data_IF_705787904168
#
_entry.id   IF_705787904168
#
_cell.length_a   1.000
_cell.length_b   1.000
_cell.length_c   1.000
_cell.angle_alpha   90.00
_cell.angle_beta   90.00
_cell.angle_gamma   90.00
#
_symmetry.space_group_name_H-M   'P 1'
#
loop_
_entity.id
_entity.type
_entity.pdbx_description
1 polymer ?
#
# COMPACT_ATOMS: atom_id res chain seq x y z
N UNK A 1 5.14 -23.48 -3.10
CA UNK A 1 4.72 -23.57 -1.69
C UNK A 1 3.79 -23.69 -0.95
N UNK A 2 1.80 -23.33 -2.02
CA UNK A 2 0.94 -23.33 -0.87
C UNK A 2 1.35 -24.75 -0.36
N UNK A 3 1.27 -25.65 -0.87
CA UNK A 3 0.84 -27.04 0.24
C UNK A 3 1.78 -27.42 1.39
N UNK A 4 2.74 -26.83 1.65
CA UNK A 4 3.96 -26.75 2.79
C UNK A 4 3.39 -25.89 3.80
N UNK A 5 2.50 -24.81 3.91
CA UNK A 5 1.71 -24.06 4.51
C UNK A 5 0.63 -24.76 5.19
N UNK A 6 0.08 -25.31 5.03
CA UNK A 6 -1.04 -26.27 5.23
C UNK A 6 -0.81 -27.14 6.62
N UNK A 7 -0.01 -27.84 7.20
CA UNK A 7 0.04 -27.97 8.48
C UNK A 7 0.30 -27.15 9.62
N UNK A 8 0.69 -25.86 9.09
CA UNK A 8 0.84 -24.93 10.16
C UNK A 8 0.04 -24.09 10.11
N UNK A 9 -1.29 -23.81 9.24
CA UNK A 9 -2.33 -22.29 8.92
C UNK A 9 -2.82 -22.70 10.05
N UNK A 10 -3.53 -23.11 10.63
CA UNK A 10 -4.67 -23.40 11.89
C UNK A 10 -3.51 -22.84 12.73
N UNK A 11 -2.41 -23.19 13.47
CA UNK A 11 -1.75 -22.48 14.81
C UNK A 11 -1.11 -21.55 14.19
N UNK A 12 -1.07 -20.82 13.15
CA UNK A 12 -0.21 -19.55 12.79
C UNK A 12 -1.18 -18.59 12.52
N UNK A 13 -2.59 -18.73 12.27
CA UNK A 13 -3.70 -18.06 12.03
C UNK A 13 -4.20 -17.65 13.72
N UNK A 14 -4.21 -18.98 14.30
CA UNK A 14 -4.65 -18.83 15.85
C UNK A 14 -3.89 -17.19 16.13
N UNK A 15 -2.41 -17.55 16.58
CA UNK A 15 -1.36 -16.87 17.13
C UNK A 15 -1.30 -15.42 16.25
N UNK A 16 -1.64 -15.48 14.75
CA UNK A 16 -1.60 -13.82 14.16
C UNK A 16 -2.53 -13.24 14.35
N UNK A 17 -3.89 -13.61 14.32
CA UNK A 17 -5.31 -13.02 15.32
C UNK A 17 -5.70 -12.75 16.45
N UNK A 18 -4.82 -13.85 17.19
CA UNK A 18 -4.49 -12.88 18.64
C UNK A 18 -3.76 -11.86 19.09
N UNK A 19 -2.76 -11.64 18.20
CA UNK A 19 -1.89 -10.60 18.64
C UNK A 19 -2.26 -9.59 17.72
N UNK A 20 -3.13 -9.48 16.44
CA UNK A 20 -3.63 -8.41 16.00
C UNK A 20 -4.69 -7.89 16.32
N UNK A 21 -5.20 -8.24 17.59
CA UNK A 21 -6.12 -7.60 18.50
C UNK A 21 -5.95 -7.26 19.81
N UNK A 22 -5.05 -7.55 20.13
CA UNK A 22 -4.30 -7.09 21.77
C UNK A 22 -3.21 -6.87 21.70
N UNK A 23 -2.26 -6.26 20.62
CA UNK A 23 -0.56 -5.70 20.30
C UNK A 23 -0.55 -4.13 20.24
N UNK A 24 0.54 -3.50 20.42
CA UNK A 24 0.76 -2.78 19.96
C UNK A 24 0.77 -2.16 18.48
N UNK A 25 0.41 -1.38 17.97
CA UNK A 25 0.09 -0.94 16.78
C UNK A 25 1.70 -1.29 15.41
N UNK A 26 2.67 -1.39 15.85
CA UNK A 26 3.94 -2.04 15.16
C UNK A 26 3.93 -3.66 14.62
N UNK A 27 3.39 -4.03 16.28
CA UNK A 27 2.98 -5.52 16.12
C UNK A 27 1.47 -5.63 14.88
N UNK A 28 0.37 -5.11 15.36
CA UNK A 28 -0.62 -5.25 14.59
C UNK A 28 -0.26 -5.17 13.12
N UNK A 29 0.41 -3.99 13.05
CA UNK A 29 1.30 -4.04 11.27
C UNK A 29 1.90 -4.77 10.69
N UNK A 30 2.59 -5.78 11.58
CA UNK A 30 3.32 -6.72 10.59
C UNK A 30 2.57 -7.89 11.25
N UNK A 31 1.17 -8.19 11.60
CA UNK A 31 0.58 -9.53 12.24
C UNK A 31 -0.27 -9.23 10.67
N UNK A 32 -0.75 -8.01 10.42
CA UNK A 32 -1.03 -7.73 9.28
C UNK A 32 -0.53 -7.94 7.81
N UNK A 33 0.67 -7.66 7.64
CA UNK A 33 1.69 -8.10 6.53
C UNK A 33 1.77 -9.59 6.44
N UNK A 34 2.02 -10.25 8.00
CA UNK A 34 2.18 -11.77 7.80
C UNK A 34 0.83 -12.56 7.62
N UNK A 35 -0.07 -11.86 7.69
CA UNK A 35 -1.61 -12.72 7.74
C UNK A 35 -1.44 -12.84 5.21
N UNK A 36 -1.58 -11.42 5.23
CA UNK A 36 -1.34 -11.61 3.89
C UNK A 36 -0.82 -11.97 2.55
N UNK A 37 0.55 -12.69 3.65
CA UNK A 37 1.49 -13.49 3.15
C UNK A 37 0.91 -15.05 3.25
N UNK A 38 0.04 -15.51 4.65
CA UNK A 38 -0.41 -16.54 5.11
C UNK A 38 -1.82 -16.86 3.59
N UNK A 39 -2.74 -15.55 3.24
CA UNK A 39 -3.70 -15.83 2.72
C UNK A 39 -3.04 -15.90 1.16
N UNK A 40 -2.14 -15.64 0.67
CA UNK A 40 -1.94 -15.64 -0.79
C UNK A 40 -0.79 -17.49 -0.65
N UNK A 41 0.09 -17.45 0.11
CA UNK A 41 0.79 -18.94 0.10
C UNK A 41 -0.82 -20.21 0.54
N UNK A 42 -1.70 -19.81 0.98
CA UNK A 42 -2.44 -20.96 1.14
C UNK A 42 -4.17 -21.08 0.36
N UNK A 43 -4.10 -19.93 -0.40
CA UNK A 43 -4.97 -19.40 -1.23
C UNK A 43 -6.74 -20.47 -0.85
N UNK A 44 -7.24 -20.93 -1.31
CA UNK A 44 -8.84 -21.47 -0.91
C UNK A 44 -8.49 -22.17 0.76
N UNK A 45 -7.34 -22.69 1.35
CA UNK A 45 -7.10 -22.64 2.35
C UNK A 45 -7.47 -21.70 3.51
N UNK A 46 -7.47 -20.33 2.98
CA UNK A 46 -7.38 -19.43 4.14
C UNK A 46 -8.74 -19.00 4.18
N UNK A 47 -9.91 -19.46 3.16
CA UNK A 47 -11.51 -18.84 2.89
C UNK A 47 -11.87 -18.76 4.63
N UNK A 48 -11.73 -20.20 5.54
CA UNK A 48 -12.48 -20.09 6.63
C UNK A 48 -11.80 -19.26 8.19
N UNK A 49 -10.76 -18.53 7.81
CA UNK A 49 -10.06 -17.30 8.75
C UNK A 49 -10.74 -15.73 7.86
N UNK A 50 -11.18 -15.67 6.57
CA UNK A 50 -10.72 -14.69 5.94
C UNK A 50 -12.47 -13.83 6.88
N UNK A 51 -13.32 -14.18 6.89
CA UNK A 51 -14.61 -13.07 7.68
C UNK A 51 -13.81 -12.77 8.60
N UNK A 52 -13.07 -13.58 9.38
CA UNK A 52 -12.81 -12.78 10.88
C UNK A 52 -11.75 -11.60 10.29
N UNK A 53 -11.28 -11.88 9.10
CA UNK A 53 -9.79 -10.87 8.67
C UNK A 53 -10.29 -9.81 8.39
N UNK A 54 -11.49 -9.89 7.46
CA UNK A 54 -11.87 -8.54 7.25
C UNK A 54 -13.07 -7.84 7.68
N UNK A 55 -13.69 -8.42 9.06
CA UNK A 55 -14.09 -7.59 10.08
C UNK A 55 -13.14 -6.85 10.78
N UNK A 56 -11.81 -6.93 11.21
CA UNK A 56 -10.62 -6.45 11.81
C UNK A 56 -10.25 -5.31 10.48
N UNK A 57 -9.81 -5.75 9.19
CA UNK A 57 -9.70 -4.87 8.91
C UNK A 57 -10.89 -4.14 8.46
N UNK A 58 -12.01 -3.43 8.44
CA UNK A 58 -12.87 -2.62 8.21
C UNK A 58 -12.52 -1.34 9.90
N UNK A 59 -12.32 -2.01 11.06
CA UNK A 59 -11.91 -0.97 11.87
C UNK A 59 -10.40 0.00 11.74
N UNK A 60 -9.74 -0.60 11.17
CA UNK A 60 -8.50 -0.18 10.61
C UNK A 60 -8.49 0.85 9.74
N UNK A 61 -9.02 0.23 8.57
CA UNK A 61 -9.58 0.98 6.86
C UNK A 61 -10.16 2.58 7.39
N UNK A 62 -10.42 2.56 8.75
CA UNK A 62 -12.03 4.31 9.06
C UNK A 62 -10.54 5.00 10.13
N UNK A 63 -9.02 4.64 10.11
CA UNK A 63 -8.40 5.37 11.23
C UNK A 63 -8.22 6.48 10.60
N UNK A 64 -8.02 7.56 11.18
CA UNK A 64 -7.19 8.61 10.62
C UNK A 64 -5.93 9.70 11.09
N UNK A 65 -5.95 9.22 12.66
CA UNK A 65 -5.03 10.01 13.17
C UNK A 65 -3.39 9.61 12.21
N UNK A 66 -2.52 10.26 13.00
CA UNK A 66 -1.65 10.48 11.71
C UNK A 66 -0.59 9.14 12.24
N UNK A 67 -0.79 8.82 13.47
CA UNK A 67 0.31 7.44 14.01
C UNK A 67 -0.81 5.84 13.22
N UNK A 68 -1.96 6.71 12.90
CA UNK A 68 -3.04 5.22 12.83
C UNK A 68 -2.71 4.75 10.96
N UNK A 69 -1.96 5.90 10.47
CA UNK A 69 -2.34 6.11 8.81
C UNK A 69 -1.55 4.59 8.22
N UNK A 70 0.06 4.33 8.98
CA UNK A 70 0.39 2.71 8.75
C UNK A 70 -0.32 2.10 8.52
N UNK A 71 -0.64 1.40 9.67
CA UNK A 71 -1.79 0.71 9.99
C UNK A 71 -3.01 0.54 9.38
N UNK A 72 -3.72 1.86 8.86
CA UNK A 72 -4.89 1.90 7.76
C UNK A 72 -4.36 1.10 6.42
N UNK A 73 -3.00 2.20 6.06
CA UNK A 73 -2.31 1.30 4.75
C UNK A 73 -2.33 -0.11 4.93
N UNK A 74 -1.41 -0.85 5.62
CA UNK A 74 -1.50 -2.18 5.81
C UNK A 74 -2.93 -2.97 5.82
N UNK A 75 -3.85 -2.26 6.62
CA UNK A 75 -5.05 -2.86 6.39
C UNK A 75 -5.86 -2.81 5.17
N UNK A 76 -5.72 -2.28 4.23
CA UNK A 76 -5.94 -1.76 2.64
C UNK A 76 -5.63 -2.65 1.61
N UNK A 77 -4.22 -2.72 1.88
CA UNK A 77 -3.11 -3.65 1.48
C UNK A 77 -3.97 -5.04 1.60
N UNK A 78 -4.32 -5.62 3.21
CA UNK A 78 -4.35 -7.14 3.16
C UNK A 78 -5.71 -7.53 2.93
N UNK A 79 -6.80 -6.08 3.07
CA UNK A 79 -8.17 -6.39 2.29
C UNK A 79 -8.42 -6.57 0.70
N UNK A 80 -7.02 -5.92 -0.05
CA UNK A 80 -7.17 -6.61 -1.62
C UNK A 80 -7.02 -8.29 -1.74
N UNK A 81 -5.64 -8.53 -0.77
CA UNK A 81 -5.10 -9.55 -0.86
C UNK A 81 -6.18 -10.68 -0.42
N UNK A 82 -7.24 -10.52 0.64
CA UNK A 82 -8.11 -11.31 1.07
C UNK A 82 -9.37 -11.54 0.16
N UNK A 83 -9.56 -10.69 -0.68
CA UNK A 83 -10.71 -10.14 -1.37
C UNK A 83 -10.22 -11.53 -3.12
N UNK A 84 -8.74 -11.45 -2.89
CA UNK A 84 -8.09 -12.46 -4.14
C UNK A 84 -8.22 -14.08 -3.68
N UNK A 85 -8.07 -14.05 -2.80
CA UNK A 85 -8.22 -15.43 -1.66
C UNK A 85 -9.39 -16.00 -1.69
N UNK A 86 -10.45 -14.96 -1.32
CA UNK A 86 -12.17 -15.96 -1.18
C UNK A 86 -12.90 -16.15 -2.53
N UNK A 87 -12.34 -15.03 -3.11
CA UNK A 87 -12.67 -14.96 -4.45
C UNK A 87 -14.08 -13.65 -4.39
N UNK A 88 -14.35 -13.26 -5.79
CA UNK A 88 -15.90 -12.62 -6.10
C UNK A 88 -17.22 -13.06 -5.43
N UNK A 89 -17.66 -13.93 -5.29
CA UNK A 89 -18.97 -14.25 -5.41
C UNK A 89 -19.05 -14.21 -3.28
N UNK A 90 -17.73 -14.55 -2.72
CA UNK A 90 -17.80 -14.07 -1.15
C UNK A 90 -17.93 -12.16 -0.88
N UNK A 91 -16.89 -11.55 -1.71
CA UNK A 91 -16.20 -10.11 -1.83
C UNK A 91 -17.54 -9.05 -2.30
N UNK A 92 -17.88 -9.52 -3.39
CA UNK A 92 -18.64 -8.21 -4.06
C UNK A 92 -20.11 -7.74 -3.05
N UNK A 93 -20.42 -8.82 -2.50
CA UNK A 93 -22.35 -8.30 -1.24
C UNK A 93 -21.27 -6.79 -0.43
N UNK A 94 -19.63 -6.93 0.17
CA UNK A 94 -19.49 -6.15 1.15
C UNK A 94 -18.14 -5.63 0.68
N UNK A 95 -18.29 -5.72 -0.61
CA UNK A 95 -16.68 -4.86 -1.42
C UNK A 95 -17.27 -3.14 -1.24
N UNK A 96 -18.45 -2.72 -1.67
CA UNK A 96 -18.85 -1.26 -1.65
C UNK A 96 -18.35 -0.88 0.14
N UNK A 97 -18.36 -0.82 0.66
CA UNK A 97 -18.01 -0.54 2.06
C UNK A 97 -16.16 -0.27 2.32
N UNK A 98 -15.56 -1.44 1.62
CA UNK A 98 -13.97 -1.20 1.29
C UNK A 98 -13.68 -0.45 0.14
N UNK A 99 -14.63 -0.58 -0.32
CA UNK A 99 -14.24 0.85 -1.53
C UNK A 99 -14.27 2.38 -1.21
N UNK A 100 -15.59 2.14 -0.58
CA UNK A 100 -15.53 3.72 0.33
C UNK A 100 -14.61 3.93 1.31
N UNK A 101 -14.12 3.25 2.46
CA UNK A 101 -13.04 3.37 2.90
C UNK A 101 -11.13 3.27 2.36
N UNK A 102 -11.11 2.58 0.92
CA UNK A 102 -9.93 3.13 0.58
C UNK A 102 -9.90 4.23 -0.19
N UNK A 103 -10.89 4.86 -1.23
CA UNK A 103 -11.43 6.54 -1.09
C UNK A 103 -11.39 7.66 -0.55
N UNK A 104 -11.60 7.33 0.77
CA UNK A 104 -11.84 7.85 1.57
C UNK A 104 -10.05 8.49 2.71
N UNK A 105 -9.37 6.99 2.20
CA UNK A 105 -8.10 7.16 3.16
C UNK A 105 -7.22 7.70 1.74
N UNK A 106 -7.34 7.42 0.79
CA UNK A 106 -6.73 7.96 -0.80
C UNK A 106 -6.32 9.99 -0.05
N UNK A 107 -7.40 10.59 0.50
CA UNK A 107 -7.58 11.62 0.91
C UNK A 107 -7.12 12.40 2.11
N UNK A 108 -6.17 10.97 3.01
CA UNK A 108 -5.31 11.76 4.14
C UNK A 108 -3.67 11.90 3.62
N UNK A 109 -2.98 11.80 2.50
CA UNK A 109 -2.54 12.14 1.73
C UNK A 109 -0.60 11.78 2.33
N UNK A 110 -1.88 10.38 2.89
CA UNK A 110 0.03 9.55 3.40
C UNK A 110 0.42 8.75 1.96
N UNK A 111 1.78 9.04 1.51
CA UNK A 111 2.08 8.17 0.59
C UNK A 111 2.14 6.68 0.36
N UNK A 112 2.60 5.83 1.61
CA UNK A 112 2.32 4.38 1.69
C UNK A 112 0.57 3.90 1.51
N UNK A 113 -0.32 4.88 2.12
CA UNK A 113 -1.60 4.58 2.30
C UNK A 113 -2.23 4.69 1.00
N UNK A 114 -1.49 5.79 -0.11
CA UNK A 114 -2.15 6.12 -1.43
C UNK A 114 -1.67 4.34 -2.38
N UNK A 115 -0.38 4.32 -2.22
CA UNK A 115 0.29 3.07 -2.71
C UNK A 115 -0.62 1.79 -2.56
N UNK A 116 -0.88 1.86 -1.42
CA UNK A 116 -1.59 0.69 -1.27
C UNK A 116 -3.41 0.64 -1.33
N UNK A 117 -3.85 1.90 -1.53
CA UNK A 117 -5.19 1.80 -2.14
C UNK A 117 -5.13 1.58 -3.58
N UNK A 118 -4.00 1.83 -4.46
CA UNK A 118 -3.85 1.61 -5.56
C UNK A 118 -3.84 0.15 -6.23
N UNK A 119 -2.60 -0.56 -5.36
CA UNK A 119 -3.08 -2.01 -4.92
C UNK A 119 -4.07 -2.98 -4.46
N UNK A 120 -4.93 -2.36 -4.13
CA UNK A 120 -6.11 -2.37 -2.93
C UNK A 120 -7.23 -2.33 -4.60
N UNK A 121 -7.23 -1.62 -5.69
CA UNK A 121 -7.89 -1.31 -6.75
C UNK A 121 -7.71 -2.46 -7.65
N UNK A 122 -6.09 -2.21 -7.73
CA UNK A 122 -6.08 -3.12 -8.87
C UNK A 122 -6.50 -5.01 -8.35
N UNK A 123 -6.26 -5.35 -7.45
CA UNK A 123 -7.07 -6.45 -7.23
C UNK A 123 -8.35 -6.38 -7.55
N UNK A 124 -9.23 -5.34 -6.64
CA UNK A 124 -10.64 -5.32 -7.32
C UNK A 124 -11.02 -5.18 -8.72
N UNK A 125 -9.90 -4.72 -9.32
CA UNK A 125 -10.58 -4.47 -10.90
C UNK A 125 -10.52 -6.43 -11.35
N UNK A 126 -9.17 -6.83 -10.71
CA UNK A 126 -9.08 -8.22 -11.23
C UNK A 126 -10.16 -9.03 -10.98
N UNK A 127 -10.41 -8.91 -9.71
CA UNK A 127 -11.64 -9.62 -9.49
C UNK A 127 -12.75 -9.40 -9.54
N UNK A 128 -13.52 -8.31 -10.03
CA UNK A 128 -14.70 -7.69 -11.07
C UNK A 128 -14.71 -7.97 -11.98
N UNK A 129 -13.12 -7.93 -13.14
CA UNK A 129 -13.62 -7.50 -14.36
C UNK A 129 -14.11 -6.79 -14.94
N UNK A 130 -15.55 -6.75 -16.25
CA UNK A 130 -16.43 -5.90 -15.97
C UNK A 130 -17.13 -5.16 -15.36
N UNK A 131 -17.36 -5.55 -13.94
CA UNK A 131 -18.41 -5.12 -12.58
C UNK A 131 -17.65 -3.75 -12.36
N UNK A 132 -15.89 -4.14 -12.53
CA UNK A 132 -15.38 -3.13 -11.98
C UNK A 132 -15.48 -1.68 -12.90
N UNK A 133 -16.45 -1.13 -14.07
CA UNK A 133 -17.00 -0.19 -14.31
C UNK A 133 -17.17 0.67 -13.84
N UNK A 134 -17.92 0.47 -13.18
CA UNK A 134 -18.67 1.72 -12.06
C UNK A 134 -17.81 2.32 -11.04
N UNK A 135 -16.77 2.03 -10.95
CA UNK A 135 -15.62 2.43 -10.10
C UNK A 135 -14.42 3.38 -11.07
N UNK A 136 -14.11 3.52 -12.09
CA UNK A 136 -13.52 3.86 -13.21
C UNK A 136 -13.57 5.35 -13.04
N UNK A 137 -14.82 6.07 -13.29
CA UNK A 137 -15.57 7.58 -12.69
C UNK A 137 -14.08 7.65 -11.50
N UNK A 138 -14.26 6.89 -10.83
CA UNK A 138 -13.66 7.66 -8.93
C UNK A 138 -12.18 7.40 -8.62
N UNK A 139 -11.40 6.04 -9.14
CA UNK A 139 -10.48 5.62 -9.02
C UNK A 139 -9.57 6.28 -10.05
N UNK A 140 -9.79 5.90 -11.42
CA UNK A 140 -9.22 6.87 -12.37
C UNK A 140 -8.48 8.00 -12.49
N UNK A 141 -9.24 9.14 -11.63
CA UNK A 141 -8.86 10.42 -11.37
C UNK A 141 -7.58 10.56 -10.36
N UNK A 142 -8.29 9.45 -9.48
CA UNK A 142 -7.09 9.21 -7.99
C UNK A 142 -5.30 8.56 -8.88
N UNK A 143 -6.00 7.49 -9.70
CA UNK A 143 -3.90 6.97 -10.22
C UNK A 143 -3.23 8.08 -10.78
N UNK A 144 -4.37 9.34 -11.85
CA UNK A 144 -3.66 9.79 -12.96
C UNK A 144 -3.07 11.76 -11.62
N UNK A 145 -4.06 11.47 -10.04
CA UNK A 145 -3.14 12.35 -9.48
C UNK A 145 -1.91 11.98 -9.06
N UNK A 146 -1.59 10.90 -8.53
CA UNK A 146 -0.31 10.21 -8.50
C UNK A 146 0.70 10.17 -8.95
N UNK A 147 0.52 9.63 -10.36
CA UNK A 147 1.21 9.67 -11.55
C UNK A 147 1.69 10.94 -11.86
N UNK A 148 1.21 12.04 -11.69
CA UNK A 148 1.16 13.64 -11.70
C UNK A 148 2.41 13.91 -10.75
N UNK A 149 2.49 13.16 -9.75
CA UNK A 149 2.80 14.14 -8.23
C UNK A 149 4.63 14.65 -9.21
N UNK A 150 4.66 15.55 -8.08
CA UNK A 150 6.19 16.28 -8.38
C UNK A 150 7.04 14.93 -7.56
N UNK A 151 8.42 14.44 -8.39
CA UNK A 151 9.27 13.39 -8.14
C UNK A 151 10.19 14.26 -6.75
N UNK A 152 10.02 15.51 -6.43
CA UNK A 152 11.08 16.34 -5.92
C UNK A 152 12.20 16.34 -6.54
N UNK A 153 13.18 17.37 -6.17
CA UNK A 153 14.27 17.76 -6.89
C UNK A 153 15.47 17.09 -6.84
N UNK A 154 15.91 16.71 -7.51
CA UNK A 154 16.98 15.81 -7.50
C UNK A 154 18.36 16.25 -7.19
N UNK A 155 18.51 17.70 -7.11
CA UNK A 155 19.73 18.68 -6.65
C UNK A 155 19.08 19.73 -5.80
N UNK A 156 19.87 19.48 -4.55
CA UNK A 156 20.46 20.82 -3.66
C UNK A 156 21.44 21.26 -4.50
N UNK A 157 21.27 21.95 -5.13
CA UNK A 157 23.30 22.59 -5.50
C UNK A 157 22.87 23.72 -3.89
N UNK A 158 23.48 23.37 -3.47
CA UNK A 158 24.13 23.98 -2.50
C UNK A 158 25.39 25.27 -3.03
N UNK A 159 24.65 26.71 -3.99
CA UNK A 159 25.33 27.51 -4.09
C UNK A 159 25.72 28.38 -3.12
N UNK A 160 25.75 27.94 -1.82
CA UNK A 160 25.94 28.88 -0.21
C UNK A 160 27.51 28.58 0.34
N UNK A 161 27.87 29.51 -0.38
CA UNK A 161 29.26 29.68 0.70
C UNK A 161 28.92 30.53 1.19
N UNK A 162 28.17 30.49 2.39
CA UNK A 162 28.25 31.12 3.95
C UNK A 162 27.76 30.15 4.92
N UNK A 163 28.50 30.59 5.67
CA UNK A 163 28.95 29.41 7.24
C UNK A 163 27.95 29.49 8.15
N UNK A 164 27.80 28.61 8.87
CA UNK A 164 27.66 28.65 10.42
C UNK A 164 26.02 28.33 10.43
N UNK A 165 25.51 27.10 10.02
CA UNK A 165 25.00 26.06 11.45
C UNK A 165 24.46 24.77 11.55
N UNK A 166 25.28 23.82 11.94
CA UNK A 166 25.36 22.68 12.24
C UNK A 166 24.18 22.33 13.36
N UNK A 167 23.11 21.95 13.14
CA UNK A 167 22.03 21.09 14.10
C UNK A 167 21.38 20.07 13.48
N UNK A 168 22.44 18.43 13.11
CA UNK A 168 21.62 17.26 13.69
C UNK A 168 20.89 16.97 12.39
N UNK A 169 22.08 15.58 12.03
CA UNK A 169 22.28 14.49 11.55
C UNK A 169 23.05 13.42 10.65
N UNK A 170 23.64 12.72 12.27
CA UNK A 170 24.43 11.76 12.11
C UNK A 170 25.47 11.41 10.98
N UNK A 171 26.65 12.10 10.93
CA UNK A 171 27.89 11.76 10.07
C UNK A 171 28.76 10.99 10.88
N UNK A 172 28.92 10.03 10.01
CA UNK A 172 30.04 8.85 10.59
C UNK A 172 31.53 9.80 10.69
N UNK A 173 31.92 9.50 12.08
CA UNK A 173 33.13 10.49 12.25
C UNK A 173 34.29 9.44 11.73
N UNK A 174 35.41 9.66 10.52
CA UNK A 174 36.87 9.32 10.57
C UNK A 174 37.03 10.82 10.02
N UNK A 175 38.20 11.20 11.19
CA UNK A 175 39.29 11.64 11.12
C UNK A 175 40.48 11.78 10.05
N UNK A 176 40.43 12.19 8.79
CA UNK A 176 41.75 11.98 7.84
C UNK A 176 41.99 13.36 6.97
N UNK A 177 42.57 13.76 7.13
CA UNK A 177 43.57 14.82 5.81
C UNK A 177 43.10 14.98 4.34
N UNK A 178 42.80 16.31 4.21
CA UNK A 178 43.43 17.20 3.33
C UNK A 178 43.24 15.70 1.41
N UNK A 179 42.36 15.60 0.96
CA UNK A 179 41.84 15.81 -0.51
C UNK A 179 40.76 16.67 -0.55
N UNK A 180 41.09 17.36 -1.74
CA UNK A 180 39.65 17.76 -2.59
C UNK A 180 39.14 16.64 -3.40
N UNK A 181 38.02 16.61 -2.43
CA UNK A 181 37.46 15.28 -3.64
C UNK A 181 35.85 16.54 -3.93
N UNK A 182 35.23 16.25 -5.25
CA UNK A 182 34.51 17.26 -5.26
C UNK A 182 33.21 16.99 -4.80
N UNK A 183 32.71 17.92 -3.84
CA UNK A 183 31.44 17.95 -3.48
C UNK A 183 30.47 17.40 -4.05
N UNK A 184 29.97 15.76 -2.97
CA UNK A 184 29.11 14.87 -3.57
C UNK A 184 28.14 15.63 -3.49
N UNK A 185 27.25 15.61 -4.80
CA UNK A 185 26.12 16.42 -4.95
C UNK A 185 25.17 15.70 -3.82
N UNK A 186 24.15 15.75 -3.01
CA UNK A 186 23.25 15.17 -2.45
C UNK A 186 22.49 14.94 -3.01
N UNK A 187 21.88 14.09 -3.98
CA UNK A 187 20.69 13.78 -4.28
C UNK A 187 19.50 12.84 -3.33
N UNK A 188 18.50 13.81 -2.70
CA UNK A 188 17.49 13.64 -2.09
C UNK A 188 16.06 12.85 -2.72
N UNK A 189 16.07 11.35 -2.72
CA UNK A 189 15.01 11.04 -3.37
C UNK A 189 13.81 10.71 -2.47
N UNK A 190 12.44 11.16 -2.83
CA UNK A 190 11.34 10.69 -2.30
C UNK A 190 10.79 9.35 -2.63
N UNK A 191 11.72 8.65 -2.02
CA UNK A 191 10.88 7.25 -2.57
C UNK A 191 9.24 6.96 -2.43
N UNK A 192 8.70 7.43 -1.07
CA UNK A 192 7.63 6.99 -1.10
C UNK A 192 6.71 7.32 -2.42
N UNK A 193 7.22 8.53 -2.84
CA UNK A 193 6.38 8.97 -4.10
C UNK A 193 6.37 8.26 -5.00
N UNK A 194 7.50 7.84 -5.37
CA UNK A 194 8.07 6.85 -6.39
C UNK A 194 6.92 5.68 -6.07
N UNK A 195 6.67 5.07 -5.38
CA UNK A 195 5.97 4.09 -4.83
C UNK A 195 4.95 4.01 -5.29
N UNK A 196 4.47 4.87 -4.53
CA UNK A 196 2.75 5.41 -4.90
C UNK A 196 2.99 5.69 -6.44
N UNK A 197 3.56 6.54 -7.27
CA UNK A 197 3.30 6.47 -8.45
C UNK A 197 3.43 4.85 -9.46
N UNK A 198 4.62 4.17 -9.28
CA UNK A 198 4.65 3.11 -9.39
C UNK A 198 3.55 1.96 -9.65
N UNK A 199 2.67 1.94 -8.51
CA UNK A 199 1.86 1.85 -8.09
C UNK A 199 0.32 2.52 -8.71
N UNK A 200 0.28 3.50 -8.59
CA UNK A 200 -0.53 3.84 -9.58
C UNK A 200 -0.95 3.51 -11.09
N UNK A 201 0.96 3.73 -11.79
CA UNK A 201 0.91 3.56 -13.26
C UNK A 201 0.48 1.61 -13.44
N UNK A 202 0.69 0.80 -12.54
CA UNK A 202 0.22 -0.84 -12.90
C UNK A 202 -1.42 -0.91 -12.27
N UNK A 203 -1.81 0.11 -11.41
CA UNK A 203 -2.86 -0.18 -11.35
C UNK A 203 -4.04 0.45 -12.51
N UNK A 204 -3.42 1.57 -13.46
CA UNK A 204 -4.00 1.69 -14.69
C UNK A 204 -3.76 0.91 -15.77
N UNK A 205 -2.55 0.14 -15.97
CA UNK A 205 -2.59 -0.75 -16.66
C UNK A 205 -3.81 -2.07 -16.29
N UNK A 206 -3.84 -2.57 -15.05
CA UNK A 206 -4.59 -3.31 -14.61
C UNK A 206 -6.34 -3.12 -14.85
N UNK A 207 -6.43 -1.72 -14.98
CA UNK A 207 -8.21 -1.25 -14.78
C UNK A 207 -8.36 -1.27 -16.25
N UNK A 208 -7.56 -1.32 -17.16
CA UNK A 208 -7.34 -1.12 -18.74
C UNK A 208 -7.64 -2.70 -18.91
N UNK A 209 -6.59 -3.51 -18.28
CA UNK A 209 -6.84 -4.80 -18.73
C UNK A 209 -8.10 -5.57 -18.70
N UNK A 210 -8.63 -5.22 -17.35
CA UNK A 210 -9.41 -6.17 -16.50
C UNK A 210 -11.22 -5.43 -17.38
N UNK A 211 -11.16 -4.49 -17.37
CA UNK A 211 -12.71 -3.51 -18.08
C UNK A 211 -12.17 -3.22 -19.53
N UNK A 212 -11.27 -3.83 -19.87
CA UNK A 212 -11.23 -3.59 -21.44
C UNK A 212 -11.92 -1.82 -22.84
N UNK A 213 -12.77 -2.60 -23.10
CA UNK A 213 -13.15 -1.59 -23.77
C UNK A 213 -14.06 0.15 -22.87
N UNK A 214 -14.70 -0.76 -21.57
CA UNK A 214 -15.08 0.22 -20.72
C UNK A 214 -14.07 0.85 -20.20
N UNK A 215 -12.68 1.13 -20.50
CA UNK A 215 -11.72 1.83 -19.94
C UNK A 215 -11.52 3.06 -20.86
N UNK A 216 -12.10 2.64 -22.40
CA UNK A 216 -11.64 3.79 -24.07
C UNK A 216 -11.98 5.10 -23.56
N UNK A 217 -12.95 5.58 -22.34
CA UNK A 217 -13.14 6.94 -22.49
C UNK A 217 -11.98 8.04 -21.49
N UNK A 218 -11.31 6.66 -20.71
CA UNK A 218 -10.19 7.57 -19.94
C UNK A 218 -8.99 7.15 -21.34
N UNK A 219 -7.99 8.57 -20.17
CA UNK A 219 -6.68 8.80 -20.62
C UNK A 219 -5.64 6.96 -20.74
N UNK A 220 -4.98 7.28 -21.44
CA UNK A 220 -3.48 6.00 -21.10
C UNK A 220 -2.55 6.98 -20.38
#
# INVERSE_FOLDING_TARGET
MGEEILPFLDPLMGKLLGALQSSPRNLQETCMSAIGSVASAAEQAFVPYAERVLELMKIFMVLTNDEDLRSRARATELSGIVAMSVGRARMEPILPAFVEAAISGFGLEFSELREYTHGFFSNVAELLEDGFTQYLPHVVPLAFSSCNLDDGSAVDIDDSDEDENVNGFGGVSSDDEAHDEPRVRNISVRTGVLDEKAAATQALGLFALHTKISYAPYPL
#
